data_IF_838658278952
#
_entry.id   IF_838658278952
#
_cell.length_a   1.000
_cell.length_b   1.000
_cell.length_c   1.000
_cell.angle_alpha   90.00
_cell.angle_beta   90.00
_cell.angle_gamma   90.00
#
_symmetry.space_group_name_H-M   'P 1'
#
loop_
_entity.id
_entity.type
_entity.pdbx_description
1 polymer ?
#
# COMPACT_ATOMS: atom_id res chain seq x y z
N UNK A 1 45.44 -22.58 52.21
CA UNK A 1 45.39 -23.89 51.07
C UNK A 1 44.43 -24.35 50.67
N UNK A 2 44.07 -24.23 49.34
CA UNK A 2 42.73 -24.67 48.32
C UNK A 2 42.82 -26.21 48.86
N UNK A 3 41.72 -26.56 49.61
CA UNK A 3 41.15 -28.06 49.76
C UNK A 3 40.54 -28.64 48.82
N UNK A 4 40.07 -30.41 49.05
CA UNK A 4 39.73 -31.08 47.50
C UNK A 4 38.41 -30.91 47.85
N UNK A 5 37.55 -30.00 49.03
CA UNK A 5 36.28 -29.72 48.90
C UNK A 5 35.91 -28.27 48.29
N UNK A 6 37.11 -27.45 48.32
CA UNK A 6 36.95 -26.52 47.59
C UNK A 6 37.04 -26.64 45.88
N UNK A 7 37.83 -27.70 45.74
CA UNK A 7 37.79 -28.14 44.39
C UNK A 7 36.71 -28.46 43.78
N UNK A 8 35.65 -29.74 44.64
CA UNK A 8 34.46 -30.08 44.49
C UNK A 8 33.60 -28.79 44.14
N UNK A 9 33.46 -28.02 44.99
CA UNK A 9 32.29 -26.87 44.74
C UNK A 9 32.71 -25.83 43.50
N UNK A 10 34.20 -25.80 42.89
CA UNK A 10 34.38 -25.24 41.80
C UNK A 10 33.87 -26.29 40.74
N UNK A 11 33.97 -27.76 40.78
CA UNK A 11 33.50 -28.35 39.54
C UNK A 11 31.57 -28.43 39.15
N UNK A 12 31.09 -28.14 40.44
CA UNK A 12 29.43 -27.99 40.79
C UNK A 12 28.80 -26.80 39.84
N UNK A 13 30.30 -25.23 40.55
CA UNK A 13 29.37 -24.39 39.70
C UNK A 13 30.10 -24.17 38.38
N UNK A 14 31.11 -24.38 38.16
CA UNK A 14 31.68 -23.61 36.77
C UNK A 14 31.07 -24.72 35.66
N UNK A 15 30.61 -23.98 34.54
CA UNK A 15 30.41 -24.31 33.67
C UNK A 15 31.33 -25.27 32.95
N UNK A 16 31.12 -26.28 32.04
CA UNK A 16 31.87 -26.71 30.77
C UNK A 16 31.74 -26.61 29.58
N UNK A 17 32.96 -26.97 28.63
CA UNK A 17 32.81 -26.24 27.50
C UNK A 17 31.00 -27.33 26.59
N UNK A 18 30.67 -28.17 27.23
CA UNK A 18 29.33 -28.89 27.10
C UNK A 18 28.28 -28.12 27.35
N UNK A 19 28.28 -27.57 28.35
CA UNK A 19 27.33 -26.49 28.70
C UNK A 19 27.11 -25.65 27.71
N UNK A 20 28.21 -25.22 27.36
CA UNK A 20 28.16 -23.51 26.70
C UNK A 20 27.33 -24.25 24.92
N UNK A 21 27.71 -25.22 24.42
CA UNK A 21 27.18 -26.11 23.00
C UNK A 21 26.13 -25.65 22.81
N UNK A 22 24.89 -25.47 24.05
CA UNK A 22 23.62 -25.13 23.61
C UNK A 22 23.05 -23.46 23.70
N UNK A 23 24.12 -22.88 23.19
CA UNK A 23 24.09 -21.37 23.58
C UNK A 23 24.26 -20.56 21.93
N UNK A 24 23.97 -19.77 21.47
CA UNK A 24 24.02 -19.04 20.53
C UNK A 24 25.08 -18.39 20.63
N UNK A 25 25.84 -18.59 19.61
CA UNK A 25 27.16 -17.40 19.28
C UNK A 25 26.84 -15.84 19.24
N UNK A 26 27.55 -15.00 18.90
CA UNK A 26 27.27 -13.70 18.45
C UNK A 26 26.97 -13.54 16.80
N UNK A 27 28.18 -14.41 16.38
CA UNK A 27 27.46 -14.93 14.89
C UNK A 27 26.43 -15.18 14.16
N UNK A 28 26.21 -16.38 15.15
CA UNK A 28 24.66 -16.77 14.95
C UNK A 28 23.06 -15.67 14.91
N UNK A 29 23.51 -14.68 15.45
CA UNK A 29 22.54 -13.42 15.60
C UNK A 29 22.48 -12.32 14.59
N UNK A 30 23.64 -12.62 14.16
CA UNK A 30 24.05 -11.68 12.68
C UNK A 30 22.91 -11.97 11.45
N UNK A 31 22.49 -12.95 11.32
CA UNK A 31 21.21 -13.01 10.12
C UNK A 31 19.82 -12.70 10.38
N UNK A 32 19.23 -12.15 12.10
CA UNK A 32 18.04 -12.00 12.40
C UNK A 32 18.06 -10.42 12.25
N UNK A 33 16.85 -10.19 11.29
CA UNK A 33 16.20 -8.93 11.37
C UNK A 33 15.96 -8.42 12.64
N UNK A 34 16.17 -6.66 13.03
CA UNK A 34 16.16 -6.48 14.33
C UNK A 34 15.21 -5.26 13.74
N UNK A 35 14.63 -4.47 15.05
CA UNK A 35 13.14 -4.02 15.61
C UNK A 35 13.27 -2.74 14.38
N UNK A 36 14.51 -2.22 14.43
CA UNK A 36 14.56 -1.02 13.16
C UNK A 36 14.44 -1.70 11.56
N UNK A 37 14.93 -2.53 11.58
CA UNK A 37 15.03 -3.11 9.78
C UNK A 37 13.26 -3.67 9.68
N UNK A 38 12.64 -4.14 11.26
CA UNK A 38 11.16 -4.58 10.33
C UNK A 38 9.88 -2.29 10.36
N UNK A 39 10.64 -1.46 11.24
CA UNK A 39 10.30 -0.54 11.20
C UNK A 39 10.52 0.39 9.60
N UNK A 40 11.71 0.13 9.26
CA UNK A 40 11.71 0.93 7.74
C UNK A 40 11.60 -0.02 7.08
N UNK A 41 10.89 -1.52 6.98
CA UNK A 41 10.23 -1.99 5.75
C UNK A 41 8.64 -1.63 6.24
N UNK A 42 8.07 -1.43 7.04
CA UNK A 42 6.74 -0.95 7.19
C UNK A 42 6.63 0.77 6.92
N UNK A 43 7.31 1.64 7.13
CA UNK A 43 7.23 2.75 6.68
C UNK A 43 7.75 2.94 5.06
N UNK A 44 8.64 1.79 4.52
CA UNK A 44 8.87 2.10 3.27
C UNK A 44 7.18 1.22 2.61
N UNK A 45 6.66 0.12 2.82
CA UNK A 45 5.47 -0.28 2.47
C UNK A 45 4.37 1.00 2.24
N UNK A 46 4.48 1.07 3.71
CA UNK A 46 3.12 2.01 4.16
C UNK A 46 3.42 3.47 2.99
N UNK A 47 4.28 3.55 3.00
CA UNK A 47 4.36 5.80 2.10
C UNK A 47 3.98 5.07 0.73
N UNK A 48 5.24 3.93 0.07
CA UNK A 48 4.86 3.57 -1.25
C UNK A 48 3.51 3.41 -1.60
N UNK A 49 3.10 2.71 -0.93
CA UNK A 49 1.65 2.25 -1.63
C UNK A 49 0.37 2.65 -1.03
N UNK A 50 0.32 3.67 -0.02
CA UNK A 50 -0.60 4.94 -0.01
C UNK A 50 -0.44 5.78 -1.00
N UNK A 51 0.58 6.35 -1.01
CA UNK A 51 0.70 7.49 -2.07
C UNK A 51 0.48 6.78 -3.27
N UNK A 52 0.66 6.01 -3.65
CA UNK A 52 0.07 5.55 -5.13
C UNK A 52 -1.45 5.64 -4.89
N UNK A 53 -1.96 4.88 -3.84
CA UNK A 53 -3.43 4.90 -4.26
C UNK A 53 -4.10 6.40 -4.10
N UNK A 54 -3.48 7.11 -3.26
CA UNK A 54 -4.19 8.49 -3.45
C UNK A 54 -4.10 9.19 -4.31
N UNK A 55 -3.03 8.96 -5.23
CA UNK A 55 -2.69 9.38 -6.88
C UNK A 55 -4.39 8.69 -7.30
N UNK A 56 -4.17 7.62 -7.43
CA UNK A 56 -5.31 6.69 -8.32
C UNK A 56 -6.73 7.31 -7.78
N UNK A 57 -7.10 7.78 -6.30
CA UNK A 57 -8.02 7.86 -6.22
C UNK A 57 -8.67 9.37 -6.33
N UNK A 58 -7.27 10.24 -6.41
CA UNK A 58 -7.29 11.86 -6.87
C UNK A 58 -7.95 11.86 -8.54
N UNK A 59 -7.25 10.72 -9.53
CA UNK A 59 -7.53 10.84 -10.93
C UNK A 59 -9.06 9.80 -11.17
N UNK A 60 -9.41 8.83 -10.11
CA UNK A 60 -10.64 8.40 -10.52
C UNK A 60 -12.13 9.44 -9.78
N UNK A 61 -11.46 10.19 -9.00
CA UNK A 61 -12.44 11.30 -8.39
C UNK A 61 -12.47 12.12 -9.70
N UNK A 62 -11.51 12.39 -10.71
CA UNK A 62 -11.49 13.90 -11.50
C UNK A 62 -12.50 13.14 -12.99
N UNK A 63 -12.32 11.96 -13.40
CA UNK A 63 -12.80 11.09 -14.04
C UNK A 63 -14.27 10.92 -14.10
N UNK A 64 -14.60 10.84 -12.16
CA UNK A 64 -15.93 10.51 -12.03
C UNK A 64 -16.85 12.28 -12.39
N UNK A 65 -16.33 12.87 -12.03
CA UNK A 65 -16.56 14.54 -12.09
C UNK A 65 -17.03 15.04 -13.41
N UNK A 66 -16.12 14.12 -14.02
CA UNK A 66 -16.10 14.98 -15.72
C UNK A 66 -17.22 13.95 -16.47
N UNK A 67 -17.09 12.49 -16.37
CA UNK A 67 -18.11 11.98 -16.66
C UNK A 67 -19.78 12.16 -16.44
N UNK A 68 -19.70 12.71 -14.94
CA UNK A 68 -21.43 13.59 -14.26
C UNK A 68 -21.44 14.52 -15.53
N UNK A 69 -20.45 15.54 -15.27
CA UNK A 69 -20.71 16.98 -16.10
C UNK A 69 -21.07 16.28 -17.84
N UNK A 70 -20.29 15.90 -18.01
CA UNK A 70 -20.62 15.29 -19.53
C UNK A 70 -21.76 14.47 -19.98
N UNK A 71 -22.11 13.59 -19.22
CA UNK A 71 -23.48 12.82 -19.57
C UNK A 71 -25.14 14.44 -19.37
N UNK A 72 -24.64 15.20 -18.34
CA UNK A 72 -25.78 16.37 -18.41
C UNK A 72 -25.37 17.26 -19.48
N UNK A 73 -24.57 17.22 -20.04
CA UNK A 73 -23.98 17.91 -21.27
C UNK A 73 -24.83 17.34 -22.43
N UNK A 74 -24.79 16.11 -22.36
CA UNK A 74 -24.98 15.65 -23.44
C UNK A 74 -26.22 15.06 -23.77
N UNK A 75 -27.21 15.58 -22.37
CA UNK A 75 -28.72 14.94 -22.01
C UNK A 75 -29.33 16.36 -22.39
N UNK A 76 -28.49 17.95 -22.37
CA UNK A 76 -29.02 18.85 -22.51
C UNK A 76 -29.29 18.86 -24.22
N UNK A 77 -27.93 18.52 -24.58
CA UNK A 77 -27.30 18.59 -26.25
C UNK A 77 -28.39 17.55 -27.34
N UNK A 78 -28.58 16.41 -26.59
CA UNK A 78 -29.41 15.81 -26.41
C UNK A 78 -31.39 15.98 -27.27
N UNK A 79 -31.92 17.23 -26.65
CA UNK A 79 -32.69 17.95 -26.61
C UNK A 79 -32.73 19.06 -27.57
N UNK A 80 -31.52 19.77 -27.47
CA UNK A 80 -31.47 20.76 -28.63
C UNK A 80 -31.93 20.27 -30.22
N UNK A 81 -30.51 18.91 -29.92
CA UNK A 81 -30.99 18.71 -31.67
C UNK A 81 -31.96 17.80 -32.08
N UNK A 82 -32.85 17.26 -31.13
CA UNK A 82 -34.40 16.63 -31.08
C UNK A 82 -34.97 18.14 -31.97
N UNK A 83 -35.14 19.29 -31.12
CA UNK A 83 -35.24 20.29 -31.62
C UNK A 83 -35.53 21.32 -32.66
N UNK A 84 -34.14 21.29 -33.06
CA UNK A 84 -33.12 21.40 -34.17
C UNK A 84 -33.75 20.30 -35.32
N UNK A 85 -34.02 19.56 -35.13
CA UNK A 85 -34.71 18.39 -36.29
C UNK A 85 -36.17 18.88 -36.24
N UNK A 86 -37.07 18.76 -35.64
CA UNK A 86 -38.25 19.28 -35.82
C UNK A 86 -38.40 20.50 -36.64
N UNK A 87 -37.05 21.40 -36.25
CA UNK A 87 -37.52 23.20 -36.96
C UNK A 87 -37.13 23.01 -38.36
N UNK A 88 -35.79 22.04 -38.91
CA UNK A 88 -35.32 21.50 -40.43
C UNK A 88 -36.78 20.81 -40.72
N UNK A 89 -37.62 19.72 -40.11
CA UNK A 89 -38.49 19.13 -41.51
C UNK A 89 -39.33 20.48 -41.31
N UNK A 90 -39.85 21.08 -40.47
CA UNK A 90 -40.71 21.86 -40.77
C UNK A 90 -40.65 23.38 -41.67
N UNK A 91 -38.97 23.28 -41.88
CA UNK A 91 -38.77 24.50 -43.19
C UNK A 91 -39.08 24.03 -44.29
N UNK A 92 -38.44 22.36 -44.20
CA UNK A 92 -37.84 21.38 -45.22
C UNK A 92 -39.32 21.68 -46.69
N UNK A 93 -40.61 20.94 -45.11
CA UNK A 93 -41.86 20.50 -45.78
C UNK A 93 -42.15 22.57 -46.42
N UNK A 94 -41.73 23.71 -45.97
CA UNK A 94 -42.26 24.96 -46.02
C UNK A 94 -41.87 25.12 -47.24
N UNK A 95 -40.48 24.45 -47.93
CA UNK A 95 -39.79 24.95 -49.25
C UNK A 95 -40.00 23.60 -50.29
N UNK A 96 -41.02 22.40 -50.03
CA UNK A 96 -41.78 21.72 -50.58
C UNK A 96 -42.62 22.15 -51.49
N UNK A 97 -43.02 23.32 -51.59
CA UNK A 97 -44.66 23.71 -52.12
C UNK A 97 -44.02 25.14 -52.67
#
# INVERSE_FOLDING_TARGET
>A
MLTSLDIKKLQSVFATKEDLDRFAIKEDLNWFAIKEDLQNSEDRLGHKFLSSLDEVMHELKEIREDFITGAYRNSENSKKIENHEERISSVEESLAF
#
